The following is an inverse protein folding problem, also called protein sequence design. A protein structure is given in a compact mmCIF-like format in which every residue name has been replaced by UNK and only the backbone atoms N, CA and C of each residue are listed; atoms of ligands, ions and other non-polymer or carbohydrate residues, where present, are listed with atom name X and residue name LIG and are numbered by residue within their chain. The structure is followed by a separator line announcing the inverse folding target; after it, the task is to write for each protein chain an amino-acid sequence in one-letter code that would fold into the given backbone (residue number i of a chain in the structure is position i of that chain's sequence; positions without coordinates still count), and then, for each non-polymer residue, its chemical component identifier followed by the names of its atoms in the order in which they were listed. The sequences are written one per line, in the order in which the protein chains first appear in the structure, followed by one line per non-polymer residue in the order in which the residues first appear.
data_IF_872864624542
#
_entry.id   IF_872864624542
#
_cell.length_a   1.000
_cell.length_b   1.000
_cell.length_c   1.000
_cell.angle_alpha   90.00
_cell.angle_beta   90.00
_cell.angle_gamma   90.00
#
_symmetry.space_group_name_H-M   'P 1'
#
loop_
_entity.id
_entity.type
_entity.pdbx_description
1 polymer ?
#
# COMPACT_ATOMS: atom_id res chain seq x y z
N UNK A 1 -1.06 -12.77 28.05
CA UNK A 1 -0.33 -12.20 26.94
C UNK A 1 0.15 -13.06 26.25
N UNK A 2 -1.05 -13.80 24.68
CA UNK A 2 -1.00 -14.29 23.98
C UNK A 2 0.33 -14.36 22.88
N UNK A 3 1.21 -15.06 22.74
CA UNK A 3 2.11 -15.27 22.07
C UNK A 3 1.99 -14.64 20.73
N UNK A 4 3.10 -13.94 20.16
CA UNK A 4 2.40 -13.28 18.89
C UNK A 4 3.19 -14.36 17.50
N UNK A 5 2.37 -14.61 17.05
CA UNK A 5 2.71 -14.97 15.14
C UNK A 5 4.17 -15.82 15.26
N UNK A 6 4.13 -17.46 15.44
CA UNK A 6 5.15 -18.46 15.27
C UNK A 6 4.72 -19.19 13.74
N UNK A 7 4.22 -18.22 13.23
CA UNK A 7 3.54 -19.49 11.69
C UNK A 7 3.90 -18.61 10.37
N UNK A 8 5.16 -17.52 10.78
CA UNK A 8 5.89 -17.11 9.41
C UNK A 8 7.07 -18.04 9.40
N UNK A 9 7.70 -18.40 8.21
CA UNK A 9 8.10 -19.57 7.91
C UNK A 9 9.54 -19.10 8.13
N UNK A 10 10.52 -19.57 8.86
CA UNK A 10 11.31 -19.01 9.12
C UNK A 10 12.54 -18.47 8.01
N UNK A 11 13.07 -17.55 7.64
CA UNK A 11 14.29 -16.99 6.77
C UNK A 11 15.28 -17.75 6.42
N UNK A 12 15.05 -18.07 5.15
CA UNK A 12 16.25 -19.04 5.20
C UNK A 12 17.64 -18.07 3.84
N UNK A 13 18.55 -17.90 4.33
CA UNK A 13 19.39 -17.52 3.91
C UNK A 13 20.83 -18.34 3.13
N UNK A 14 20.56 -18.69 1.86
CA UNK A 14 21.70 -19.49 1.69
C UNK A 14 23.11 -18.50 1.08
N UNK A 15 24.34 -18.35 1.57
CA UNK A 15 25.35 -18.18 0.67
C UNK A 15 26.59 -19.10 -0.10
N UNK A 16 26.46 -18.75 -1.34
CA UNK A 16 26.58 -19.51 -2.57
C UNK A 16 28.11 -18.85 -3.06
N UNK A 17 28.76 -17.99 -2.35
CA UNK A 17 30.31 -17.26 -2.75
C UNK A 17 30.24 -16.48 -1.56
N UNK A 18 31.86 -16.16 -1.66
CA UNK A 18 32.35 -15.52 -0.56
C UNK A 18 32.32 -15.86 0.95
N UNK A 19 32.48 -15.09 1.93
CA UNK A 19 32.58 -14.91 3.40
C UNK A 19 32.45 -14.23 4.25
N UNK A 20 31.10 -13.93 4.25
CA UNK A 20 30.22 -12.23 4.37
C UNK A 20 30.80 -12.82 6.24
N UNK A 21 31.01 -11.75 7.21
CA UNK A 21 31.05 -11.50 8.45
C UNK A 21 29.86 -11.64 9.36
N UNK A 22 29.64 -12.10 10.20
CA UNK A 22 28.48 -11.57 11.26
C UNK A 22 27.59 -10.55 11.12
N UNK A 23 28.51 -9.47 10.97
CA UNK A 23 27.90 -8.11 10.96
C UNK A 23 26.96 -8.02 9.45
N UNK A 24 27.76 -8.56 8.63
CA UNK A 24 27.09 -8.53 7.31
C UNK A 24 25.64 -9.17 7.53
N UNK A 25 26.19 -10.24 7.75
CA UNK A 25 24.98 -11.33 7.83
C UNK A 25 23.67 -10.32 8.87
N UNK A 26 23.89 -10.19 9.87
CA UNK A 26 23.01 -9.40 10.98
C UNK A 26 22.30 -8.20 10.04
N UNK A 27 22.95 -7.29 9.05
CA UNK A 27 22.49 -6.73 9.00
C UNK A 27 21.97 -6.25 7.66
N UNK A 28 22.47 -7.61 6.48
CA UNK A 28 21.33 -8.08 5.68
C UNK A 28 19.92 -8.37 6.26
N UNK A 29 19.81 -9.19 7.27
CA UNK A 29 18.67 -10.18 7.99
C UNK A 29 17.77 -9.22 8.39
N UNK A 30 18.42 -7.91 9.37
CA UNK A 30 17.69 -6.89 9.51
C UNK A 30 16.59 -5.95 8.63
N UNK A 31 17.46 -5.76 7.57
CA UNK A 31 17.05 -4.47 6.17
C UNK A 31 16.00 -6.06 5.49
N UNK A 32 16.20 -6.93 4.66
CA UNK A 32 15.54 -7.80 4.88
C UNK A 32 14.11 -7.97 5.58
N UNK A 33 14.10 -7.77 6.96
CA UNK A 33 13.25 -8.47 7.90
C UNK A 33 12.28 -7.13 7.80
N UNK A 34 12.76 -5.93 7.43
CA UNK A 34 11.98 -4.94 7.97
C UNK A 34 11.49 -4.53 6.23
N UNK A 35 11.95 -5.05 5.12
CA UNK A 35 11.30 -4.81 4.30
C UNK A 35 10.07 -5.85 4.01
N UNK A 36 10.21 -6.98 4.66
CA UNK A 36 9.32 -7.91 4.37
C UNK A 36 8.00 -7.30 5.66
N UNK A 37 8.49 -7.05 6.71
CA UNK A 37 7.39 -6.35 8.09
C UNK A 37 6.16 -5.05 7.23
N UNK A 38 7.22 -4.19 6.70
CA UNK A 38 6.72 -2.76 5.99
C UNK A 38 5.52 -3.53 4.77
N UNK A 39 5.75 -4.78 4.02
CA UNK A 39 4.94 -5.33 2.91
C UNK A 39 3.68 -6.16 3.80
N UNK A 40 3.97 -6.63 4.75
CA UNK A 40 2.73 -7.43 5.80
C UNK A 40 2.09 -5.91 6.46
N UNK A 41 2.85 -5.16 6.59
CA UNK A 41 1.69 -3.90 7.24
C UNK A 41 0.82 -3.11 6.34
N UNK A 42 1.38 -3.26 4.77
CA UNK A 42 0.33 -1.86 4.17
C UNK A 42 -0.43 -3.34 3.34
N UNK A 43 0.12 -4.88 3.55
CA UNK A 43 -0.90 -5.22 3.19
C UNK A 43 -2.05 -5.80 3.91
N UNK A 44 -2.17 -5.32 5.56
CA UNK A 44 -3.02 -5.77 6.33
C UNK A 44 -3.95 -3.99 6.95
N UNK A 45 -3.12 -3.16 5.90
CA UNK A 45 -3.97 -1.89 6.29
C UNK A 45 -5.33 -2.02 5.33
N UNK A 46 -6.66 -2.18 5.29
CA UNK A 46 -7.26 -2.12 4.91
C UNK A 46 -7.54 -0.72 3.96
N UNK A 47 -8.20 -0.87 2.73
CA UNK A 47 -8.10 -0.44 1.51
C UNK A 47 -8.93 1.20 2.18
N UNK A 48 -8.19 2.50 1.62
CA UNK A 48 -9.02 3.17 2.83
C UNK A 48 -10.42 3.70 2.04
N UNK A 49 -11.66 3.08 2.91
CA UNK A 49 -13.16 2.82 2.39
C UNK A 49 -13.67 4.40 2.19
N UNK A 50 -13.44 4.70 0.57
CA UNK A 50 -14.07 5.73 -0.03
C UNK A 50 -15.36 6.13 0.67
N UNK A 51 -14.96 7.68 1.03
CA UNK A 51 -16.47 8.19 1.83
C UNK A 51 -17.42 8.20 0.81
N UNK A 52 -18.47 8.32 1.26
CA UNK A 52 -20.15 8.25 0.69
C UNK A 52 -19.71 9.29 0.17
N UNK A 53 -19.71 10.58 -0.01
CA UNK A 53 -18.91 12.09 -0.72
C UNK A 53 -18.61 11.52 -2.35
N UNK A 54 -17.24 10.82 -1.53
CA UNK A 54 -16.42 10.13 -2.93
C UNK A 54 -16.89 9.56 -3.70
N UNK A 55 -18.16 8.72 -3.24
CA UNK A 55 -18.27 7.67 -4.27
C UNK A 55 -19.42 8.01 -5.14
N UNK A 56 -20.48 8.90 -4.17
CA UNK A 56 -21.72 9.84 -5.00
C UNK A 56 -21.29 10.83 -5.88
N UNK A 57 -20.38 11.37 -5.89
CA UNK A 57 -19.90 12.49 -6.15
C UNK A 57 -19.50 12.19 -7.64
N UNK A 58 -18.82 10.96 -8.02
CA UNK A 58 -18.66 10.47 -9.55
C UNK A 58 -20.11 9.95 -9.73
N UNK A 59 -20.66 9.66 -9.35
CA UNK A 59 -22.39 9.50 -10.15
C UNK A 59 -22.94 10.70 -10.38
N UNK A 60 -22.64 11.97 -9.92
CA UNK A 60 -23.25 13.35 -9.91
C UNK A 60 -22.64 14.35 -11.21
N UNK A 61 -21.50 13.98 -12.07
CA UNK A 61 -20.45 14.28 -12.96
C UNK A 61 -20.93 13.61 -14.33
N UNK A 62 -22.19 14.26 -14.69
CA UNK A 62 -22.37 14.20 -16.13
C UNK A 62 -21.90 14.79 -16.77
N UNK A 63 -20.75 14.59 -17.95
CA UNK A 63 -19.63 15.72 -18.45
C UNK A 63 -20.59 16.18 -19.38
N UNK A 64 -20.26 17.66 -18.96
CA UNK A 64 -20.53 19.12 -19.48
C UNK A 64 -21.10 18.54 -20.98
N UNK A 65 -21.95 18.52 -21.74
CA UNK A 65 -22.12 18.51 -23.21
C UNK A 65 -21.42 19.50 -23.61
N UNK A 66 -20.09 19.57 -24.63
CA UNK A 66 -19.56 20.45 -24.87
C UNK A 66 -20.47 21.23 -26.47
N UNK A 67 -20.98 20.33 -26.96
CA UNK A 67 -21.92 20.58 -27.80
C UNK A 67 -22.94 21.87 -27.25
N UNK A 68 -23.24 22.24 -26.54
CA UNK A 68 -24.39 23.01 -26.19
C UNK A 68 -23.87 24.54 -25.68
N UNK A 69 -22.37 24.79 -25.68
CA UNK A 69 -21.56 25.88 -25.40
C UNK A 69 -21.94 26.76 -24.14
N UNK A 70 -20.95 27.60 -23.66
CA UNK A 70 -21.43 28.49 -22.29
C UNK A 70 -22.10 29.26 -22.41
N UNK A 71 -23.64 28.96 -23.16
CA UNK A 71 -24.46 30.31 -23.46
C UNK A 71 -25.94 30.52 -22.69
N UNK A 72 -25.61 29.82 -21.30
CA UNK A 72 -27.00 29.90 -21.05
C UNK A 72 -26.81 30.09 -19.40
N UNK A 73 -25.80 30.30 -18.79
CA UNK A 73 -25.80 30.28 -17.69
C UNK A 73 -26.24 32.16 -17.25
N UNK A 74 -27.62 32.75 -17.31
CA UNK A 74 -27.56 33.78 -16.51
C UNK A 74 -28.26 33.63 -15.24
N UNK A 75 -27.35 34.05 -14.06
CA UNK A 75 -28.16 33.61 -12.87
C UNK A 75 -28.87 34.86 -12.40
N UNK A 76 -30.26 34.32 -12.11
CA UNK A 76 -30.91 34.92 -11.80
C UNK A 76 -31.53 34.82 -10.20
#
# INVERSE_FOLDING_TARGET
MSAGDDTAAPLQIDVVRGNPTEEELAALIAVVSEAYSREEESATVADESLSAWQVSARHLRKPLRRELGWRNYTAG
#
